data_IF_278954878912
#
_entry.id   IF_278954878912
#
_cell.length_a   1.000
_cell.length_b   1.000
_cell.length_c   1.000
_cell.angle_alpha   90.00
_cell.angle_beta   90.00
_cell.angle_gamma   90.00
#
_symmetry.space_group_name_H-M   'P 1'
#
loop_
_entity.id
_entity.type
_entity.pdbx_description
1 polymer ?
#
# COMPACT_ATOMS: atom_id res chain seq x y z
N UNK A 1 9.28 18.32 -5.28
CA UNK A 1 9.33 16.99 -4.56
C UNK A 1 11.19 16.60 -4.29
N UNK A 2 11.93 16.57 -5.42
CA UNK A 2 13.31 16.06 -5.75
C UNK A 2 13.86 16.98 -4.74
N UNK A 3 13.92 18.42 -4.13
CA UNK A 3 14.17 19.80 -3.47
C UNK A 3 14.75 19.12 -1.91
N UNK A 4 13.18 18.33 -1.41
CA UNK A 4 12.71 17.51 -0.45
C UNK A 4 14.06 17.07 -0.15
N UNK A 5 14.37 15.77 -1.32
CA UNK A 5 15.40 14.94 -0.87
C UNK A 5 16.92 15.60 -0.76
N UNK A 6 16.88 17.13 -1.30
CA UNK A 6 18.34 17.74 -1.55
C UNK A 6 19.00 17.74 -2.90
N UNK A 7 17.57 17.22 -3.72
CA UNK A 7 18.09 17.18 -5.45
C UNK A 7 17.59 18.43 -5.58
N UNK A 8 18.50 19.86 -5.79
CA UNK A 8 17.72 20.67 -6.28
C UNK A 8 18.66 21.03 -7.72
N UNK A 9 17.90 21.66 -8.90
CA UNK A 9 18.65 21.89 -10.05
C UNK A 9 19.37 23.34 -9.94
N UNK A 10 20.58 23.09 -10.28
CA UNK A 10 21.48 24.06 -10.05
C UNK A 10 20.81 25.55 -10.87
N UNK A 11 21.30 26.58 -11.10
CA UNK A 11 21.22 28.04 -12.09
C UNK A 11 21.99 27.64 -12.96
N UNK A 12 21.56 27.62 -13.92
CA UNK A 12 21.83 27.04 -15.18
C UNK A 12 22.03 26.11 -15.70
N UNK A 13 21.72 25.00 -14.93
CA UNK A 13 21.85 23.29 -15.23
C UNK A 13 20.15 22.99 -15.63
N UNK A 14 20.71 22.09 -17.04
CA UNK A 14 19.20 21.52 -17.51
C UNK A 14 18.91 20.28 -16.62
N UNK A 15 17.43 19.91 -16.83
CA UNK A 15 17.01 18.90 -15.95
C UNK A 15 17.67 17.52 -16.31
N UNK A 16 18.08 17.35 -17.61
CA UNK A 16 18.98 16.39 -17.52
C UNK A 16 20.65 15.83 -17.30
N UNK A 17 20.95 17.66 -16.52
CA UNK A 17 22.39 17.49 -16.10
C UNK A 17 22.07 17.43 -14.86
N UNK A 18 21.00 18.26 -14.06
CA UNK A 18 20.45 17.75 -12.67
C UNK A 18 20.58 16.11 -12.31
N UNK A 19 19.48 15.54 -13.84
CA UNK A 19 19.57 14.01 -13.36
C UNK A 19 20.59 13.17 -13.39
N UNK A 20 21.71 13.63 -14.08
CA UNK A 20 23.13 12.98 -14.64
C UNK A 20 23.94 12.80 -13.62
N UNK A 21 24.15 14.48 -12.63
CA UNK A 21 24.54 14.81 -11.61
C UNK A 21 24.21 14.13 -10.24
N UNK A 22 22.78 13.55 -10.37
CA UNK A 22 22.22 13.06 -8.63
C UNK A 22 22.55 11.08 -9.49
N UNK A 23 22.63 10.88 -10.21
CA UNK A 23 23.03 9.53 -10.94
C UNK A 23 24.08 9.11 -10.57
N UNK A 24 25.04 10.33 -11.01
CA UNK A 24 26.48 10.00 -10.72
C UNK A 24 27.08 10.23 -9.52
N UNK A 25 26.02 10.53 -8.42
CA UNK A 25 26.09 11.23 -6.86
C UNK A 25 26.65 10.19 -5.82
N UNK A 26 27.28 10.57 -5.24
CA UNK A 26 27.93 9.49 -3.96
C UNK A 26 26.46 9.44 -3.05
N UNK A 27 25.02 9.34 -2.97
CA UNK A 27 23.75 9.03 -2.90
C UNK A 27 23.56 7.85 -2.99
N UNK A 28 23.90 7.51 -4.24
CA UNK A 28 23.54 6.47 -4.75
C UNK A 28 24.20 5.22 -4.67
N UNK A 29 25.26 5.45 -4.22
CA UNK A 29 26.66 4.50 -3.66
C UNK A 29 26.47 3.84 -2.21
N UNK A 30 26.10 4.85 -1.89
CA UNK A 30 25.63 4.23 -0.28
C UNK A 30 24.31 3.17 -0.25
N UNK A 31 24.82 2.42 0.52
CA UNK A 31 24.17 1.08 0.74
C UNK A 31 22.90 1.63 1.47
N UNK A 32 22.50 2.61 2.18
CA UNK A 32 20.81 3.13 2.34
C UNK A 32 20.03 3.66 1.52
N UNK A 33 19.63 3.68 0.51
CA UNK A 33 18.91 4.08 -0.13
C UNK A 33 17.73 3.88 -0.69
N UNK A 34 16.41 3.88 -1.22
CA UNK A 34 15.50 3.73 -1.42
C UNK A 34 15.97 3.13 -3.32
N UNK A 35 16.60 3.96 -3.96
CA UNK A 35 17.00 3.09 -5.24
C UNK A 35 17.96 1.53 -5.31
N UNK A 36 18.16 1.17 -4.16
CA UNK A 36 18.79 -0.18 -3.90
C UNK A 36 17.94 -0.94 -3.39
N UNK A 37 17.53 -0.89 -2.13
CA UNK A 37 15.69 -1.35 -1.83
C UNK A 37 14.81 -2.01 -2.54
N UNK A 38 14.75 -0.70 -3.53
CA UNK A 38 14.07 -1.39 -5.37
C UNK A 38 15.04 -2.19 -6.19
N UNK A 39 15.87 -2.63 -6.11
CA UNK A 39 16.43 -3.88 -7.08
C UNK A 39 16.20 -5.13 -6.92
N UNK A 40 16.10 -6.01 -7.59
CA UNK A 40 15.69 -7.07 -7.64
C UNK A 40 16.45 -8.00 -6.27
N UNK A 41 17.84 -7.99 -6.49
CA UNK A 41 18.86 -8.69 -5.32
C UNK A 41 18.07 -8.38 -4.04
N UNK A 42 18.37 -6.76 -3.86
CA UNK A 42 17.97 -6.34 -2.55
C UNK A 42 16.21 -6.66 -1.86
N UNK A 43 15.41 -6.59 -2.90
CA UNK A 43 14.03 -7.40 -2.83
C UNK A 43 13.95 -8.54 -2.50
N UNK A 44 14.40 -9.36 -2.94
CA UNK A 44 14.94 -10.73 -2.55
C UNK A 44 15.51 -11.05 -0.65
N UNK A 45 16.75 -10.24 -0.52
CA UNK A 45 17.17 -10.32 0.44
C UNK A 45 16.67 -10.11 1.24
N UNK A 46 15.34 -8.81 1.15
CA UNK A 46 14.51 -8.48 2.28
C UNK A 46 13.31 -9.28 1.97
N UNK A 47 13.23 -10.13 1.60
CA UNK A 47 11.93 -11.16 1.41
C UNK A 47 12.02 -12.54 1.97
N UNK A 48 13.38 -13.40 1.94
CA UNK A 48 13.92 -14.01 2.96
C UNK A 48 13.84 -13.80 4.23
N UNK A 49 13.61 -12.67 5.00
CA UNK A 49 13.71 -12.03 6.26
C UNK A 49 12.25 -11.94 6.61
N UNK A 50 11.41 -12.15 5.63
CA UNK A 50 9.88 -11.56 6.01
C UNK A 50 9.60 -13.47 5.94
N UNK A 51 8.66 -13.39 6.87
CA UNK A 51 7.43 -14.45 7.19
C UNK A 51 6.35 -14.51 6.97
N UNK A 52 5.05 -14.58 6.57
CA UNK A 52 3.71 -14.90 5.85
C UNK A 52 3.05 -14.92 7.41
N UNK A 53 2.13 -14.19 7.61
CA UNK A 53 1.40 -14.58 9.11
C UNK A 53 0.19 -15.34 8.92
N UNK A 54 -0.01 -16.72 9.65
CA UNK A 54 -0.92 -17.30 9.38
C UNK A 54 -2.58 -16.67 9.07
N UNK A 55 -3.16 -16.13 9.41
CA UNK A 55 -4.03 -15.05 10.18
C UNK A 55 -4.77 -13.74 9.01
N UNK A 56 -3.19 -13.62 8.79
CA UNK A 56 -3.66 -12.23 7.79
C UNK A 56 -4.03 -12.43 6.51
N UNK A 57 -5.00 -12.00 5.63
CA UNK A 57 -5.17 -11.89 4.12
C UNK A 57 -4.26 -10.82 3.84
N UNK A 58 -4.04 -11.53 2.63
CA UNK A 58 -2.22 -10.85 1.97
C UNK A 58 -3.15 -10.64 0.35
N UNK A 59 -3.13 -9.20 -0.66
CA UNK A 59 -4.16 -9.21 -1.71
C UNK A 59 -2.95 -8.26 -2.25
N UNK A 60 -2.78 -8.89 -3.67
CA UNK A 60 -1.60 -8.03 -4.69
C UNK A 60 -2.58 -8.04 -5.68
N UNK A 61 -2.83 -6.59 -6.58
CA UNK A 61 -3.24 -5.60 -7.66
C UNK A 61 -1.71 -5.54 -8.35
N UNK A 62 -1.89 -5.95 -9.65
CA UNK A 62 -0.74 -5.65 -10.05
C UNK A 62 -1.56 -5.06 -12.03
N UNK A 63 -0.49 -4.18 -12.41
CA UNK A 63 -0.82 -3.74 -13.67
C UNK A 63 0.11 -4.53 -14.91
N UNK A 64 -0.54 -4.06 -15.75
CA UNK A 64 0.03 -4.67 -16.75
C UNK A 64 -0.29 -3.21 -18.58
N UNK A 65 0.41 -2.52 -18.65
CA UNK A 65 0.00 -1.51 -19.61
C UNK A 65 0.80 -1.81 -20.80
N UNK A 66 1.22 -2.98 -21.06
CA UNK A 66 2.17 -3.42 -22.48
C UNK A 66 1.42 -4.12 -23.41
N UNK A 67 1.68 -4.38 -24.47
CA UNK A 67 1.22 -5.00 -25.79
C UNK A 67 2.52 -5.59 -26.07
N UNK A 68 2.00 -6.92 -26.62
CA UNK A 68 2.82 -7.80 -27.53
C UNK A 68 2.31 -7.37 -28.85
N UNK A 69 3.48 -7.47 -30.18
CA UNK A 69 2.79 -7.55 -31.05
C UNK A 69 3.08 -9.01 -31.56
N UNK A 70 1.60 -8.57 -32.25
CA UNK A 70 1.57 -10.66 -33.04
C UNK A 70 2.24 -11.38 -34.39
N UNK A 71 3.15 -9.79 -34.68
CA UNK A 71 3.88 -10.06 -36.08
C UNK A 71 5.29 -10.25 -35.21
N UNK A 72 5.70 -9.42 -34.48
CA UNK A 72 7.32 -9.10 -34.36
C UNK A 72 7.45 -9.91 -32.78
N UNK A 73 6.44 -10.35 -31.93
CA UNK A 73 6.59 -11.04 -30.65
C UNK A 73 7.10 -10.02 -30.11
N UNK A 74 7.83 -9.02 -30.10
CA UNK A 74 7.97 -7.80 -29.50
C UNK A 74 7.27 -7.35 -28.33
N UNK A 75 7.15 -7.01 -27.40
CA UNK A 75 6.83 -6.33 -26.05
C UNK A 75 7.18 -4.85 -26.74
N UNK A 76 5.83 -3.61 -26.15
CA UNK A 76 5.97 -2.56 -26.02
C UNK A 76 5.35 -1.37 -25.16
N UNK A 77 5.05 -0.48 -24.70
CA UNK A 77 3.66 0.16 -24.34
C UNK A 77 2.88 -0.09 -24.66
N UNK A 78 1.48 0.08 -24.28
CA UNK A 78 -0.16 0.24 -24.57
C UNK A 78 -0.02 1.85 -25.38
N UNK A 79 -0.68 2.17 -26.57
CA UNK A 79 -0.88 4.00 -27.14
C UNK A 79 -1.66 4.32 -25.86
N UNK A 80 -1.94 3.75 -25.23
CA UNK A 80 -2.75 4.79 -24.05
C UNK A 80 -2.25 4.56 -22.67
N UNK A 81 -0.65 4.12 -22.74
CA UNK A 81 -0.16 4.79 -21.59
C UNK A 81 0.05 5.93 -21.48
N UNK A 82 -0.06 6.26 -20.11
CA UNK A 82 0.47 7.70 -19.60
C UNK A 82 1.52 7.86 -20.31
N UNK A 83 2.24 8.97 -21.24
CA UNK A 83 3.10 9.49 -22.04
C UNK A 83 4.50 9.57 -20.96
N UNK A 84 4.22 9.86 -19.60
CA UNK A 84 5.69 9.84 -18.64
C UNK A 84 5.86 8.51 -18.46
N UNK A 85 5.48 6.97 -18.49
CA UNK A 85 5.82 6.13 -17.96
C UNK A 85 6.32 5.39 -19.51
N UNK A 86 5.72 5.81 -20.66
CA UNK A 86 6.64 5.24 -21.70
C UNK A 86 7.98 4.86 -22.35
N UNK A 87 9.04 5.76 -21.89
CA UNK A 87 10.46 5.33 -21.88
C UNK A 87 10.82 4.55 -20.93
N UNK A 88 10.54 4.28 -19.92
CA UNK A 88 10.23 3.36 -18.66
C UNK A 88 9.91 1.97 -19.27
N UNK A 89 8.82 2.04 -19.61
CA UNK A 89 7.94 0.38 -20.18
C UNK A 89 8.22 0.26 -21.46
N UNK A 90 9.06 0.79 -22.44
CA UNK A 90 9.60 0.21 -23.33
C UNK A 90 11.51 -0.20 -23.06
N UNK A 91 11.86 0.41 -22.13
CA UNK A 91 13.10 -0.32 -21.37
C UNK A 91 12.71 -1.53 -20.78
N UNK A 92 11.84 -1.37 -19.78
CA UNK A 92 11.70 -2.93 -19.42
C UNK A 92 10.98 -3.78 -20.04
N UNK A 93 10.37 -3.22 -20.94
CA UNK A 93 9.73 -4.56 -22.14
C UNK A 93 10.98 -5.42 -22.86
N UNK A 94 12.26 -4.76 -23.12
CA UNK A 94 13.44 -5.25 -23.68
C UNK A 94 14.32 -5.67 -23.21
N UNK A 95 14.25 -5.37 -21.45
CA UNK A 95 15.04 -5.54 -20.67
C UNK A 95 14.66 -7.54 -20.01
N UNK A 96 15.07 -8.26 -20.33
CA UNK A 96 15.36 -9.84 -20.32
C UNK A 96 16.17 -10.63 -20.41
N UNK A 97 16.48 -12.02 -20.75
CA UNK A 97 17.56 -12.46 -20.84
C UNK A 97 19.07 -11.76 -19.84
N UNK A 98 18.78 -11.73 -18.78
CA UNK A 98 20.26 -10.85 -18.32
C UNK A 98 19.51 -12.00 -16.95
N UNK A 99 21.05 -11.80 -16.19
CA UNK A 99 21.08 -12.08 -14.75
C UNK A 99 21.58 -11.07 -14.41
N UNK A 100 21.00 -10.79 -13.00
CA UNK A 100 21.17 -9.67 -11.34
C UNK A 100 22.94 -9.68 -11.09
N UNK A 101 22.97 -8.96 -10.34
CA UNK A 101 24.78 -9.26 -9.84
C UNK A 101 24.73 -10.15 -8.69
N UNK A 102 23.65 -10.30 -8.10
CA UNK A 102 23.17 -11.26 -7.10
C UNK A 102 22.62 -12.72 -7.38
N UNK A 103 22.89 -12.99 -9.07
CA UNK A 103 22.70 -13.92 -9.95
C UNK A 103 20.82 -14.76 -10.27
N UNK A 104 20.22 -13.79 -9.75
CA UNK A 104 19.04 -13.48 -10.61
C UNK A 104 18.48 -13.58 -12.01
N UNK A 105 17.62 -14.73 -12.73
CA UNK A 105 17.70 -14.68 -13.68
C UNK A 105 16.32 -13.78 -14.26
N UNK A 106 16.52 -12.94 -15.12
CA UNK A 106 15.23 -12.26 -15.28
C UNK A 106 15.20 -12.42 -16.94
N UNK A 107 13.99 -13.32 -17.12
CA UNK A 107 13.03 -13.64 -18.43
C UNK A 107 12.48 -13.07 -18.92
N UNK A 108 11.42 -13.41 -19.86
CA UNK A 108 10.55 -12.77 -20.82
C UNK A 108 9.27 -12.73 -19.80
N UNK A 109 9.19 -13.22 -18.96
CA UNK A 109 7.87 -13.05 -17.85
C UNK A 109 8.06 -11.72 -17.12
N UNK A 110 9.55 -11.04 -16.92
CA UNK A 110 9.45 -9.66 -16.53
C UNK A 110 9.33 -8.59 -17.90
N UNK A 111 8.73 -8.84 -18.74
CA UNK A 111 8.61 -7.92 -20.21
C UNK A 111 7.61 -6.93 -19.59
N UNK A 112 6.24 -7.57 -19.26
CA UNK A 112 4.93 -7.25 -18.76
C UNK A 112 4.88 -6.38 -17.72
N UNK A 113 4.24 -5.02 -18.42
CA UNK A 113 5.04 -4.05 -16.80
C UNK A 113 3.39 -2.75 -16.88
N UNK A 114 3.70 -2.18 -15.63
CA UNK A 114 2.77 -0.87 -15.74
C UNK A 114 3.92 0.36 -16.37
N UNK A 115 4.59 0.25 -16.30
CA UNK A 115 5.30 1.79 -16.61
C UNK A 115 6.54 1.80 -15.71
N UNK A 116 6.46 1.71 -14.36
CA UNK A 116 7.20 1.50 -13.40
C UNK A 116 7.65 0.54 -12.63
N UNK A 117 6.84 -0.71 -12.30
CA UNK A 117 6.52 -1.65 -12.05
C UNK A 117 6.96 -3.26 -12.80
N UNK A 118 7.36 -4.25 -12.64
CA UNK A 118 7.35 -5.11 -13.87
C UNK A 118 6.17 -5.90 -13.08
N UNK A 119 5.35 -6.63 -14.03
CA UNK A 119 3.62 -6.95 -13.95
C UNK A 119 3.84 -8.54 -12.62
N UNK A 120 5.21 -9.37 -12.96
CA UNK A 120 5.82 -10.26 -12.47
C UNK A 120 5.72 -10.16 -10.73
N UNK A 121 6.56 -8.86 -10.57
CA UNK A 121 7.08 -8.56 -9.31
C UNK A 121 5.81 -7.97 -8.43
N UNK A 122 4.83 -7.46 -8.78
CA UNK A 122 3.65 -7.35 -7.90
C UNK A 122 2.75 -8.29 -7.86
N UNK A 123 3.02 -9.50 -8.31
CA UNK A 123 1.98 -10.76 -8.39
C UNK A 123 2.41 -10.97 -6.79
N UNK A 124 3.26 -11.47 -6.11
CA UNK A 124 3.33 -11.41 -4.83
C UNK A 124 5.12 -11.67 -4.77
N UNK A 125 5.49 -11.92 -3.41
CA UNK A 125 6.88 -11.50 -2.91
C UNK A 125 7.90 -12.72 -3.43
N UNK A 126 8.56 -12.37 -3.74
CA UNK A 126 9.59 -14.14 -4.27
C UNK A 126 10.63 -14.01 -3.33
N UNK A 127 11.24 -15.13 -2.79
CA UNK A 127 12.77 -14.82 -1.80
C UNK A 127 13.58 -15.54 -3.06
N UNK A 128 14.62 -15.64 -2.35
CA UNK A 128 16.22 -15.66 -3.44
C UNK A 128 16.12 -17.29 -3.78
N UNK A 129 15.55 -18.23 -3.81
CA UNK A 129 15.10 -19.57 -4.27
C UNK A 129 14.21 -19.46 -5.33
N UNK A 130 13.29 -17.87 -5.44
CA UNK A 130 12.21 -17.79 -6.51
C UNK A 130 11.06 -18.40 -6.24
N UNK A 131 10.65 -18.66 -4.57
CA UNK A 131 9.53 -19.58 -4.61
C UNK A 131 8.65 -18.00 -3.82
N UNK A 132 7.45 -18.15 -3.87
CA UNK A 132 6.77 -17.31 -3.31
C UNK A 132 6.30 -17.51 -1.76
N UNK A 133 6.66 -16.54 -0.87
CA UNK A 133 6.79 -16.44 0.12
C UNK A 133 5.54 -17.09 0.52
N UNK A 134 5.76 -17.79 1.70
CA UNK A 134 4.58 -18.94 2.48
C UNK A 134 4.95 -19.42 3.78
N UNK A 135 4.16 -19.70 4.44
CA UNK A 135 4.40 -20.52 5.77
C UNK A 135 4.82 -21.79 6.03
N UNK A 136 4.58 -22.51 4.68
CA UNK A 136 4.29 -24.15 5.40
C UNK A 136 4.68 -24.58 4.23
N UNK A 137 5.56 -24.45 3.20
CA UNK A 137 5.59 -25.45 1.80
C UNK A 137 4.46 -25.69 1.29
N UNK A 138 3.46 -24.90 1.75
CA UNK A 138 2.36 -24.91 0.54
C UNK A 138 2.68 -23.62 -0.83
N UNK A 139 2.12 -23.79 -1.89
CA UNK A 139 1.88 -22.91 -3.33
C UNK A 139 1.57 -21.51 -2.22
N UNK A 140 2.35 -20.76 -2.43
CA UNK A 140 2.35 -19.41 -1.44
C UNK A 140 1.34 -18.26 -1.50
N UNK A 141 0.67 -19.08 -2.95
CA UNK A 141 -0.54 -17.77 -3.41
C UNK A 141 -1.80 -18.32 -4.43
N UNK A 142 -2.97 -17.94 -4.09
CA UNK A 142 -3.79 -17.81 -4.61
C UNK A 142 -4.42 -17.20 -5.86
N UNK A 143 -3.95 -17.74 -6.99
CA UNK A 143 -4.85 -16.92 -8.42
C UNK A 143 -6.21 -16.32 -8.13
N UNK A 144 -6.71 -15.48 -8.57
CA UNK A 144 -8.18 -15.10 -8.60
C UNK A 144 -8.50 -15.29 -10.12
N UNK A 145 -9.65 -15.64 -10.21
CA UNK A 145 -10.27 -15.52 -11.59
C UNK A 145 -11.20 -14.25 -11.96
N UNK A 146 -11.16 -13.58 -10.75
CA UNK A 146 -12.49 -12.41 -10.95
C UNK A 146 -11.94 -11.33 -9.74
N UNK A 147 -13.05 -10.57 -9.42
CA UNK A 147 -13.30 -9.49 -8.53
C UNK A 147 -14.51 -9.88 -7.42
N UNK A 148 -15.36 -10.81 -8.16
CA UNK A 148 -16.76 -10.82 -7.22
C UNK A 148 -17.05 -12.40 -7.36
N UNK A 149 -17.44 -12.78 -5.76
CA UNK A 149 -17.92 -13.83 -6.29
C UNK A 149 -16.12 -15.02 -5.92
N UNK A 150 -15.01 -14.63 -5.12
CA UNK A 150 -14.09 -15.33 -4.86
C UNK A 150 -13.91 -15.94 -3.78
N UNK A 151 -12.85 -16.61 -3.18
CA UNK A 151 -12.92 -16.88 -1.88
C UNK A 151 -11.59 -16.93 -1.57
N UNK A 152 -11.33 -15.96 -0.20
CA UNK A 152 -10.00 -14.99 -0.03
C UNK A 152 -9.51 -16.06 1.04
N UNK A 153 -8.37 -16.12 1.17
CA UNK A 153 -7.62 -17.16 2.25
C UNK A 153 -6.54 -16.16 3.30
N UNK A 154 -6.46 -16.83 4.23
CA UNK A 154 -5.26 -16.29 5.28
C UNK A 154 -3.83 -17.11 5.00
N UNK A 155 -3.16 -16.09 5.14
CA UNK A 155 -1.57 -16.59 5.24
C UNK A 155 -1.44 -16.90 3.66
N UNK A 156 -2.02 -16.87 2.76
CA UNK A 156 -1.08 -16.95 1.53
C UNK A 156 -1.45 -15.58 0.68
N UNK A 157 -1.06 -15.36 -0.52
CA UNK A 157 -1.45 -14.17 -1.15
C UNK A 157 -2.44 -14.61 -1.92
N UNK A 158 -3.31 -13.62 -1.81
CA UNK A 158 -4.40 -13.59 -3.17
C UNK A 158 -4.55 -12.79 -4.36
N UNK A 159 -3.62 -13.39 -4.80
CA UNK A 159 -3.41 -12.96 -6.42
C UNK A 159 -4.59 -11.89 -7.23
N UNK A 160 -4.61 -10.61 -6.77
CA UNK A 160 -5.86 -10.46 -8.44
C UNK A 160 -5.30 -10.62 -9.66
N UNK A 161 -6.52 -10.38 -10.63
CA UNK A 161 -6.15 -10.41 -12.35
C UNK A 161 -6.01 -8.97 -12.49
N UNK A 162 -4.59 -9.48 -13.06
CA UNK A 162 -3.98 -8.31 -13.63
C UNK A 162 -4.81 -6.90 -14.74
N UNK A 163 -4.88 -6.22 -13.92
CA UNK A 163 -5.37 -5.17 -14.48
C UNK A 163 -4.74 -4.22 -16.06
N UNK A 164 -5.12 -4.02 -16.80
CA UNK A 164 -4.58 -2.92 -17.75
C UNK A 164 -4.13 -1.40 -17.55
N UNK A 165 -3.77 -1.27 -16.61
CA UNK A 165 -3.43 -0.38 -15.87
C UNK A 165 -2.05 0.27 -15.93
N UNK A 166 -1.38 1.47 -16.10
CA UNK A 166 -0.52 1.67 -15.62
C UNK A 166 -0.32 2.32 -14.38
N UNK A 167 1.17 2.65 -14.04
CA UNK A 167 0.97 3.02 -12.32
C UNK A 167 0.36 3.93 -11.94
N UNK A 168 0.43 5.28 -13.00
CA UNK A 168 -0.66 6.17 -12.45
C UNK A 168 -2.12 5.61 -11.84
N UNK A 169 -2.74 5.09 -12.53
CA UNK A 169 -4.16 4.29 -12.79
C UNK A 169 -4.02 3.92 -11.23
N UNK A 170 -3.36 3.78 -10.84
CA UNK A 170 -3.69 3.30 -9.03
C UNK A 170 -3.52 4.10 -7.94
N UNK A 171 -2.61 5.31 -8.79
CA UNK A 171 -2.52 6.57 -7.53
C UNK A 171 -3.22 7.96 -7.94
N UNK A 172 -4.50 7.97 -6.88
CA UNK A 172 -4.95 9.56 -7.53
C UNK A 172 -4.05 10.61 -7.43
N UNK A 173 -4.05 11.59 -8.21
CA UNK A 173 -3.14 12.49 -7.99
C UNK A 173 -2.24 12.59 -9.01
N UNK A 174 -1.90 11.81 -9.81
CA UNK A 174 -0.94 12.17 -10.63
C UNK A 174 -1.00 13.18 -11.74
N UNK A 175 -0.64 14.37 -11.84
CA UNK A 175 -1.04 15.30 -12.88
C UNK A 175 -0.52 14.68 -14.28
N UNK A 176 -1.39 13.20 -14.89
CA UNK A 176 -1.21 12.95 -16.07
C UNK A 176 -2.10 13.84 -17.09
N UNK A 177 -1.26 14.28 -18.02
CA UNK A 177 -2.11 14.70 -19.23
C UNK A 177 -3.19 14.06 -19.69
N UNK A 178 -4.03 13.34 -19.20
CA UNK A 178 -4.77 12.33 -19.44
C UNK A 178 -5.88 12.37 -18.29
N UNK A 179 -6.53 13.08 -17.95
CA UNK A 179 -7.72 13.55 -16.97
C UNK A 179 -8.75 13.36 -17.56
N UNK A 180 -9.57 12.26 -18.46
CA UNK A 180 -10.12 12.12 -19.28
C UNK A 180 -11.05 11.78 -17.89
N UNK A 181 -12.37 12.19 -17.74
CA UNK A 181 -13.17 11.61 -17.03
C UNK A 181 -13.43 10.21 -16.78
N UNK A 182 -13.25 9.72 -17.55
CA UNK A 182 -12.92 7.98 -18.03
C UNK A 182 -11.77 7.77 -16.66
N UNK A 183 -10.94 8.03 -16.54
CA UNK A 183 -9.93 7.52 -15.48
C UNK A 183 -10.12 7.75 -13.87
N UNK A 184 -11.24 9.15 -13.79
CA UNK A 184 -11.02 9.22 -12.41
C UNK A 184 -12.30 8.07 -12.07
N UNK A 185 -12.98 7.71 -13.20
CA UNK A 185 -14.51 6.68 -12.89
C UNK A 185 -13.33 5.26 -12.70
N UNK A 186 -12.80 5.19 -13.06
CA UNK A 186 -12.13 3.68 -13.14
C UNK A 186 -11.14 3.84 -12.19
N UNK A 187 -10.74 4.47 -11.60
CA UNK A 187 -10.08 4.40 -10.04
C UNK A 187 -10.79 4.40 -9.02
N UNK A 188 -12.20 5.04 -9.05
CA UNK A 188 -13.16 5.08 -8.34
C UNK A 188 -13.44 3.82 -8.13
N UNK A 189 -13.88 2.65 -9.33
CA UNK A 189 -14.44 1.65 -8.97
C UNK A 189 -13.38 0.73 -8.87
N UNK A 190 -12.34 0.89 -8.71
CA UNK A 190 -11.29 -0.04 -8.63
C UNK A 190 -11.04 -0.08 -6.85
N UNK A 191 -10.89 1.16 -6.38
CA UNK A 191 -11.49 1.48 -4.35
C UNK A 191 -12.37 1.09 -4.45
N UNK A 192 -13.66 0.98 -5.18
CA UNK A 192 -14.75 0.56 -4.29
C UNK A 192 -14.81 -1.48 -4.28
N UNK A 193 -14.43 -1.50 -5.89
CA UNK A 193 -13.91 -3.10 -5.46
C UNK A 193 -13.29 -3.29 -4.73
N UNK A 194 -11.94 -2.90 -4.19
CA UNK A 194 -11.29 -3.31 -3.41
C UNK A 194 -11.82 -3.35 -1.60
N UNK A 195 -12.47 -2.34 -1.55
CA UNK A 195 -13.07 -2.19 -0.18
C UNK A 195 -14.66 -2.91 -0.27
N UNK A 196 -14.61 -3.31 -1.50
CA UNK A 196 -16.14 -4.54 -1.30
C UNK A 196 -15.10 -6.16 -1.06
N UNK A 197 -14.12 -6.43 -1.72
CA UNK A 197 -13.18 -7.28 -1.12
C UNK A 197 -12.78 -7.62 0.07
N UNK A 198 -12.38 -6.05 0.77
CA UNK A 198 -11.96 -6.41 2.15
C UNK A 198 -12.80 -6.66 2.92
N UNK A 199 -14.31 -6.08 2.55
CA UNK A 199 -15.50 -6.53 3.04
C UNK A 199 -15.98 -7.97 3.36
N UNK A 200 -15.55 -8.60 2.53
CA UNK A 200 -15.63 -9.98 2.68
C UNK A 200 -15.08 -10.47 3.05
N UNK A 201 -13.58 -10.00 3.38
CA UNK A 201 -12.78 -11.00 4.42
C UNK A 201 -13.03 -10.87 5.51
N UNK A 202 -13.57 -9.82 6.07
CA UNK A 202 -14.55 -9.33 7.56
C UNK A 202 -15.38 -10.73 7.86
N UNK A 203 -16.32 -10.54 6.85
CA UNK A 203 -17.75 -11.37 7.16
C UNK A 203 -17.37 -12.89 7.35
N UNK A 204 -16.10 -13.56 6.85
CA UNK A 204 -15.87 -14.70 7.25
C UNK A 204 -16.26 -15.35 9.10
N UNK A 205 -17.28 -16.19 9.42
CA UNK A 205 -18.23 -15.68 10.62
C UNK A 205 -16.96 -16.37 11.39
N UNK A 206 -16.42 -15.19 12.20
CA UNK A 206 -16.22 -15.83 13.68
C UNK A 206 -18.23 -16.83 14.05
N UNK A 207 -17.42 -18.17 14.89
CA UNK A 207 -18.56 -18.22 15.86
C UNK A 207 -19.87 -17.65 16.22
N UNK A 208 -20.87 -17.78 15.81
CA UNK A 208 -21.75 -16.92 16.41
C UNK A 208 -21.70 -16.62 17.85
N UNK A 209 -21.25 -15.33 17.92
CA UNK A 209 -21.67 -14.45 19.07
C UNK A 209 -22.46 -13.66 19.05
N UNK A 210 -24.23 -14.21 20.08
CA UNK A 210 -24.93 -12.99 18.98
C UNK A 210 -24.56 -11.80 19.27
N UNK A 211 -25.26 -11.18 18.32
CA UNK A 211 -24.92 -9.52 18.52
C UNK A 211 -26.41 -8.80 19.64
N UNK A 212 -25.94 -8.43 20.52
CA UNK A 212 -27.06 -7.52 21.01
C UNK A 212 -27.00 -6.61 20.61
N UNK A 213 -27.33 -6.38 19.36
CA UNK A 213 -27.13 -4.93 18.02
C UNK A 213 -27.73 -3.66 18.84
N UNK A 214 -26.78 -2.66 18.94
CA UNK A 214 -26.75 -1.60 19.97
C UNK A 214 -27.78 -0.71 18.84
N UNK A 215 -28.51 -0.25 19.00
CA UNK A 215 -29.32 -0.06 18.07
C UNK A 215 -28.89 2.05 17.94
N UNK A 216 -28.05 2.04 16.76
CA UNK A 216 -27.57 3.09 16.30
C UNK A 216 -26.18 3.56 16.78
N UNK A 217 -25.41 4.91 16.27
CA UNK A 217 -24.41 5.47 17.10
C UNK A 217 -25.18 6.27 18.09
N UNK A 218 -24.32 6.25 19.33
CA UNK A 218 -24.98 7.07 20.56
C UNK A 218 -24.50 8.80 19.92
N UNK A 219 -24.08 9.38 19.02
CA UNK A 219 -23.60 10.17 18.72
C UNK A 219 -25.23 11.11 18.00
N UNK A 220 -25.38 12.27 18.78
CA UNK A 220 -26.69 13.19 18.28
C UNK A 220 -26.10 13.94 16.89
N UNK A 221 -25.22 14.22 16.63
CA UNK A 221 -23.98 14.69 15.65
C UNK A 221 -23.41 14.20 14.10
N UNK A 222 -23.99 12.43 14.37
CA UNK A 222 -24.07 11.83 13.35
C UNK A 222 -24.92 11.22 13.01
N UNK A 223 -25.83 11.96 12.42
CA UNK A 223 -27.47 11.19 12.35
C UNK A 223 -27.16 10.38 10.87
N UNK A 224 -28.09 9.14 11.10
CA UNK A 224 -28.00 8.38 9.94
C UNK A 224 -27.77 8.16 8.06
N UNK A 225 -28.43 9.64 8.34
CA UNK A 225 -28.53 10.66 6.54
C UNK A 225 -27.13 11.44 6.28
N UNK A 226 -25.74 11.28 7.40
CA UNK A 226 -24.81 11.72 7.31
C UNK A 226 -23.57 10.50 5.69
N UNK A 227 -23.44 10.84 5.45
CA UNK A 227 -22.21 10.43 4.46
C UNK A 227 -20.84 9.77 5.19
N UNK A 228 -20.83 10.28 6.17
CA UNK A 228 -19.72 9.08 6.83
C UNK A 228 -20.00 8.72 8.07
N UNK A 229 -21.71 9.01 8.13
CA UNK A 229 -22.39 7.90 9.29
C UNK A 229 -21.80 6.06 9.26
N UNK A 230 -21.53 5.88 8.13
CA UNK A 230 -21.61 4.07 8.03
C UNK A 230 -19.84 3.96 8.76
N UNK A 231 -19.10 5.15 8.42
CA UNK A 231 -17.86 4.47 8.32
C UNK A 231 -17.44 5.11 10.07
N UNK A 232 -18.05 6.07 10.59
CA UNK A 232 -17.81 6.36 11.82
C UNK A 232 -18.41 5.12 12.42
N UNK A 233 -19.70 4.44 12.01
CA UNK A 233 -20.49 3.30 12.88
C UNK A 233 -19.41 2.12 12.76
N UNK A 234 -18.94 1.84 11.91
CA UNK A 234 -17.98 0.80 11.45
C UNK A 234 -16.93 0.63 12.51
N UNK A 235 -15.99 1.83 12.44
CA UNK A 235 -14.74 2.49 12.90
C UNK A 235 -15.26 2.58 14.97
N UNK A 236 -16.60 2.91 15.29
CA UNK A 236 -16.95 2.55 17.00
C UNK A 236 -17.52 1.27 16.58
N UNK A 237 -18.40 0.65 16.12
CA UNK A 237 -18.18 -1.13 16.73
C UNK A 237 -16.79 -1.80 16.53
N UNK A 238 -15.81 -1.31 16.01
CA UNK A 238 -14.59 -1.70 15.83
C UNK A 238 -13.87 -1.72 17.04
N UNK A 239 -14.28 -0.73 17.89
CA UNK A 239 -13.57 0.31 18.86
C UNK A 239 -12.18 0.65 18.76
N UNK A 240 -12.33 1.18 17.76
CA UNK A 240 -11.02 2.40 16.79
C UNK A 240 -11.39 3.68 17.79
N UNK A 241 -12.95 3.90 17.50
CA UNK A 241 -13.03 5.12 18.01
C UNK A 241 -14.33 5.24 18.65
N UNK A 242 -14.01 6.54 19.92
CA UNK A 242 -15.48 6.35 21.28
C UNK A 242 -16.17 7.50 21.31
N UNK A 243 -15.44 8.52 20.19
CA UNK A 243 -16.14 9.85 19.88
C UNK A 243 -15.43 11.13 20.98
N UNK A 244 -16.08 12.46 21.08
CA UNK A 244 -15.45 13.24 21.93
C UNK A 244 -16.06 13.77 22.97
N UNK A 245 -17.43 12.81 23.21
CA UNK A 245 -18.22 12.66 24.78
C UNK A 245 -18.66 11.52 24.33
N UNK A 246 -19.75 11.04 25.17
CA UNK A 246 -21.07 9.99 25.50
C UNK A 246 -21.91 10.44 24.07
N UNK A 247 -22.59 11.22 23.61
CA UNK A 247 -23.22 11.67 23.16
C UNK A 247 -22.48 12.49 21.96
N UNK A 248 -21.42 12.54 21.54
CA UNK A 248 -20.84 13.56 20.46
C UNK A 248 -19.75 12.75 19.71
N UNK A 249 -19.20 13.23 18.51
CA UNK A 249 -18.21 12.62 17.78
C UNK A 249 -17.20 13.85 17.33
N UNK A 250 -18.19 14.99 16.97
CA UNK A 250 -17.70 16.21 16.17
C UNK A 250 -17.07 15.66 14.98
N UNK A 251 -17.44 15.13 14.03
CA UNK A 251 -17.52 14.59 12.75
C UNK A 251 -16.34 15.43 11.35
N UNK A 252 -16.43 16.86 12.05
CA UNK A 252 -15.83 18.49 11.27
C UNK A 252 -14.85 19.19 12.06
N UNK A 253 -14.58 18.57 13.24
CA UNK A 253 -13.37 19.02 14.22
C UNK A 253 -12.22 18.05 13.52
N UNK A 254 -10.81 19.12 13.91
CA UNK A 254 -9.66 18.77 13.46
C UNK A 254 -9.39 17.84 14.45
N UNK A 255 -8.82 17.02 14.15
CA UNK A 255 -7.79 15.60 14.56
C UNK A 255 -6.98 16.20 15.55
N UNK A 256 -6.85 15.85 16.79
CA UNK A 256 -5.00 16.40 17.52
C UNK A 256 -4.29 14.83 17.15
N UNK A 257 -2.94 15.32 17.57
CA UNK A 257 -2.01 14.11 17.34
C UNK A 257 -2.47 13.30 18.59
N UNK A 258 -2.62 13.63 19.79
CA UNK A 258 -3.37 12.85 20.74
C UNK A 258 -4.32 11.40 20.23
N UNK A 259 -5.21 12.23 19.92
CA UNK A 259 -6.55 10.90 19.12
C UNK A 259 -6.01 10.35 17.88
N UNK A 260 -5.04 10.90 17.12
CA UNK A 260 -4.64 10.10 16.11
C UNK A 260 -4.20 8.89 15.98
N UNK A 261 -3.54 8.96 17.23
CA UNK A 261 -1.98 7.64 17.88
C UNK A 261 -3.32 6.70 18.61
N UNK A 262 -4.26 7.12 19.42
CA UNK A 262 -5.14 6.80 19.94
C UNK A 262 -6.00 5.57 18.84
N UNK A 263 -6.58 6.22 17.70
CA UNK A 263 -7.43 5.52 16.66
C UNK A 263 -6.04 4.67 16.27
N UNK A 264 -4.79 4.97 15.78
CA UNK A 264 -3.97 4.00 15.34
C UNK A 264 -3.49 2.42 16.19
N UNK A 265 -3.55 3.23 17.91
CA UNK A 265 -3.35 1.86 18.79
C UNK A 265 -4.87 0.83 18.68
N UNK A 266 -6.18 1.46 18.42
CA UNK A 266 -7.23 0.60 18.52
C UNK A 266 -7.19 0.14 17.28
N UNK A 267 -6.67 0.56 16.10
CA UNK A 267 -7.22 -0.04 14.73
C UNK A 267 -5.58 -1.42 15.03
N UNK A 268 -4.46 -1.00 15.40
CA UNK A 268 -3.47 -1.90 15.93
C UNK A 268 -3.64 -3.44 16.75
N UNK A 269 -4.84 -3.04 17.54
CA UNK A 269 -5.83 -3.66 18.75
C UNK A 269 -4.91 -3.98 19.34
N UNK A 270 -3.45 -2.77 19.60
CA UNK A 270 -2.69 -2.63 21.36
C UNK A 270 -3.56 -2.74 22.49
N UNK A 271 -2.89 -3.53 23.33
CA UNK A 271 -3.00 -3.25 24.89
C UNK A 271 -1.44 -2.01 25.21
N UNK A 272 -2.54 -0.81 25.30
CA UNK A 272 -1.50 0.15 25.75
C UNK A 272 -1.35 0.28 27.35
N UNK A 273 -2.00 -0.55 28.04
CA UNK A 273 -1.78 -0.50 29.65
C UNK A 273 -0.49 -0.86 30.66
N UNK A 274 0.42 -1.32 29.27
CA UNK A 274 2.01 -1.74 29.85
C UNK A 274 2.71 -0.20 29.72
N UNK A 275 2.50 0.72 28.67
CA UNK A 275 2.94 2.13 28.68
C UNK A 275 2.77 2.31 29.82
N UNK A 276 3.15 2.88 30.96
CA UNK A 276 3.02 4.26 31.52
C UNK A 276 3.57 5.35 31.79
N UNK A 277 5.37 4.94 31.24
CA UNK A 277 6.76 5.66 31.26
C UNK A 277 6.49 7.21 30.16
N UNK A 278 6.00 8.40 30.47
CA UNK A 278 6.23 9.24 30.16
C UNK A 278 7.28 9.67 29.16
N UNK A 279 7.92 9.91 27.88
CA UNK A 279 8.45 10.38 27.18
C UNK A 279 8.47 11.72 26.82
N UNK A 280 7.45 12.35 26.59
CA UNK A 280 7.23 13.80 26.60
C UNK A 280 6.71 15.03 27.85
N UNK A 281 7.09 15.61 28.48
CA UNK A 281 6.94 16.53 29.24
C UNK A 281 5.72 17.03 29.25
N UNK A 282 5.33 17.39 27.89
CA UNK A 282 3.46 17.86 28.03
C UNK A 282 2.90 17.16 27.63
N UNK A 283 3.17 15.93 27.93
CA UNK A 283 1.92 14.53 28.17
C UNK A 283 1.97 14.08 29.24
N UNK A 284 1.12 14.75 30.01
CA UNK A 284 0.96 14.72 32.20
C UNK A 284 0.77 13.08 31.84
N UNK A 285 1.02 12.32 32.98
CA UNK A 285 0.67 11.15 33.18
C UNK A 285 -0.49 11.35 33.74
N UNK A 286 -1.74 10.56 33.67
CA UNK A 286 -3.32 10.25 33.99
C UNK A 286 -4.00 10.87 32.97
N UNK A 287 -3.33 11.55 31.63
CA UNK A 287 -4.35 11.89 30.83
C UNK A 287 -4.71 10.59 29.81
N UNK A 288 -6.18 10.52 29.26
CA UNK A 288 -6.46 9.15 28.71
C UNK A 288 -5.86 8.73 27.89
N UNK A 289 -4.84 9.84 26.49
CA UNK A 289 -4.05 9.85 25.38
C UNK A 289 -3.17 9.23 26.23
N UNK A 290 -2.34 9.92 27.28
CA UNK A 290 -0.90 9.31 27.64
C UNK A 290 -0.05 7.80 27.74
N UNK A 291 -0.65 6.85 27.92
CA UNK A 291 -0.56 5.02 27.29
C UNK A 291 -0.61 5.25 25.89
N UNK A 292 -0.97 5.85 25.41
CA UNK A 292 -1.30 5.32 23.57
C UNK A 292 -0.11 6.42 22.86
N UNK A 293 0.14 7.85 23.77
CA UNK A 293 1.61 8.68 23.05
C UNK A 293 2.63 7.87 23.66
N UNK A 294 2.64 7.27 24.80
CA UNK A 294 3.50 6.42 25.16
C UNK A 294 3.95 5.35 24.25
N UNK A 295 2.92 4.60 24.16
CA UNK A 295 3.12 3.20 23.21
C UNK A 295 4.01 4.30 21.55
N UNK A 296 2.85 4.88 21.28
CA UNK A 296 3.33 5.35 19.76
C UNK A 296 5.28 5.82 19.83
N UNK A 297 5.53 6.11 20.89
CA UNK A 297 6.94 7.08 20.99
C UNK A 297 7.88 5.74 21.37
N UNK A 298 7.45 4.82 22.21
CA UNK A 298 8.06 3.19 22.00
C UNK A 298 8.24 2.68 20.73
N UNK A 299 7.44 2.48 20.39
CA UNK A 299 7.36 2.18 18.54
C UNK A 299 7.62 2.87 17.45
N UNK A 300 8.90 4.08 17.79
CA UNK A 300 9.29 5.16 16.91
C UNK A 300 7.82 5.80 15.77
N UNK A 301 6.71 5.55 16.42
CA UNK A 301 5.47 6.51 15.60
C UNK A 301 5.37 7.62 15.30
N UNK A 302 5.91 8.30 16.96
CA UNK A 302 6.08 9.47 16.94
C UNK A 302 7.60 10.39 17.96
N UNK A 303 7.86 11.09 17.41
CA UNK A 303 9.27 12.14 18.12
C UNK A 303 8.44 13.03 18.55
N UNK A 304 8.94 13.84 19.76
CA UNK A 304 8.69 15.24 20.27
C UNK A 304 9.10 16.41 19.23
#
# INVERSE_FOLDING_TARGET
>A
QLEQFGFYRKDGETVLEALDRVLHSDFLSHNDNVFRDLTIDRALELNDDIEIQPNVYYFSYAGDKTRQSTITGERTSAVDMTPLFVPFANQMCGYYDQTTAGGFQIDKSWAPNDGLVNTVSALYPTNSAGECLTKSGKTGYIQQDGYSNVSYHPGVWNVMPVRHYDHGNFIAGMPVADLSSQSTVTLRQFYLSLMDNLSRVTSTPAAPVTPTQPAGLPFTDVPEGRWSYPYIKELYEAGVVSGTSATTFEPTANVTRAQFVTMLAGLAGVDVTPYTDGKFTDVPSGTWYAPYVNWAAANAIVSG
#
